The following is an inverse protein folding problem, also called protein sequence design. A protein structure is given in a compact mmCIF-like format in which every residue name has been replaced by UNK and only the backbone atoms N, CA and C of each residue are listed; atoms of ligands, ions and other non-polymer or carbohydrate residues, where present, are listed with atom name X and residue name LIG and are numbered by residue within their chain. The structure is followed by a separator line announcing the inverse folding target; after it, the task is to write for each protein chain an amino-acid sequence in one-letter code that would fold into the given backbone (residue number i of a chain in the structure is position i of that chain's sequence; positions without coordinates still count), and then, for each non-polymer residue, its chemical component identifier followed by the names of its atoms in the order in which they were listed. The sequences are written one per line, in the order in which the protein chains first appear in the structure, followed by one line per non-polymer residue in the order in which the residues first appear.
data_IF_197287017740
#
_entry.id   IF_197287017740
#
_cell.length_a   1.000
_cell.length_b   1.000
_cell.length_c   1.000
_cell.angle_alpha   90.00
_cell.angle_beta   90.00
_cell.angle_gamma   90.00
#
_symmetry.space_group_name_H-M   'P 1'
#
loop_
_entity.id
_entity.type
_entity.pdbx_description
1 polymer ?
#
# COMPACT_ATOMS: atom_id res chain seq x y z
N UNK A 1 -3.50 -17.43 -1.88
CA UNK A 1 -1.81 -17.41 -1.52
C UNK A 1 -1.37 -15.93 -0.84
N UNK A 2 -0.65 -15.65 -0.17
CA UNK A 2 -0.33 -14.49 0.74
C UNK A 2 0.18 -13.46 -0.67
N UNK A 3 -0.17 -12.36 0.06
CA UNK A 3 -0.70 -11.27 -0.99
C UNK A 3 1.18 -10.68 -1.02
N UNK A 4 1.87 -11.01 -0.20
CA UNK A 4 3.28 -10.54 -0.21
C UNK A 4 4.34 -11.76 -1.26
N UNK A 5 3.83 -13.25 -0.98
CA UNK A 5 3.93 -14.03 -2.28
C UNK A 5 3.57 -14.02 -3.50
N UNK A 6 2.41 -13.29 -3.63
CA UNK A 6 2.28 -12.85 -4.91
C UNK A 6 3.03 -11.60 -5.43
N UNK A 7 3.60 -10.71 -4.41
CA UNK A 7 3.87 -9.54 -4.58
C UNK A 7 5.50 -9.93 -5.33
N UNK A 8 6.31 -10.68 -4.54
CA UNK A 8 7.58 -11.36 -4.97
C UNK A 8 8.00 -12.05 -6.03
N UNK A 9 6.43 -13.05 -6.43
CA UNK A 9 6.60 -13.52 -7.65
C UNK A 9 6.49 -12.31 -9.07
N UNK A 10 5.73 -11.11 -8.83
CA UNK A 10 5.79 -10.30 -9.68
C UNK A 10 6.85 -9.08 -9.93
N UNK A 11 7.05 -8.87 -8.81
CA UNK A 11 8.26 -7.80 -8.82
C UNK A 11 9.70 -7.89 -8.25
N UNK A 12 9.88 -9.31 -7.76
CA UNK A 12 11.20 -10.06 -7.52
C UNK A 12 11.25 -9.67 -5.53
N UNK A 13 12.66 -9.63 -5.05
CA UNK A 13 12.87 -9.83 -3.59
C UNK A 13 11.63 -8.01 -3.58
N UNK A 14 11.64 -8.41 -2.20
CA UNK A 14 10.62 -7.07 -1.13
C UNK A 14 11.37 -6.26 -0.31
N UNK A 15 11.60 -5.55 0.34
CA UNK A 15 12.24 -5.14 1.56
C UNK A 15 11.62 -5.55 2.76
N UNK A 16 12.03 -5.43 3.89
CA UNK A 16 11.81 -5.95 5.21
C UNK A 16 11.12 -4.85 6.00
N UNK A 17 9.65 -4.94 5.99
CA UNK A 17 8.72 -4.45 6.36
C UNK A 17 8.21 -4.53 7.81
N UNK A 18 7.91 -3.53 8.41
CA UNK A 18 7.83 -3.61 10.42
C UNK A 18 6.29 -2.88 10.48
N UNK A 19 5.41 -3.08 11.26
CA UNK A 19 4.22 -2.54 11.45
C UNK A 19 4.98 -1.69 12.84
N UNK A 20 4.99 -0.19 12.95
CA UNK A 20 5.02 -0.07 14.06
C UNK A 20 4.08 1.03 14.53
N UNK A 21 4.23 1.90 15.71
CA UNK A 21 2.83 2.98 15.81
C UNK A 21 3.44 4.42 15.06
N UNK A 22 2.49 4.58 14.43
CA UNK A 22 2.94 5.59 13.86
C UNK A 22 3.28 7.43 13.90
N UNK A 23 4.49 8.09 13.62
CA UNK A 23 4.62 9.20 13.85
C UNK A 23 3.25 10.43 13.75
N UNK A 24 2.85 9.75 12.34
CA UNK A 24 1.45 10.65 12.26
C UNK A 24 0.18 10.75 13.68
N UNK A 25 -0.11 11.78 13.99
CA UNK A 25 -0.60 11.81 15.44
C UNK A 25 -1.99 11.49 14.66
N UNK A 26 -3.09 10.69 15.67
CA UNK A 26 -4.18 9.79 15.34
C UNK A 26 -3.77 9.28 14.07
N UNK A 27 -3.01 8.82 13.58
CA UNK A 27 -3.46 7.54 12.69
C UNK A 27 -2.82 5.85 13.02
N UNK A 28 -2.44 5.66 14.39
CA UNK A 28 -2.99 4.57 15.06
C UNK A 28 -1.05 3.64 15.10
N UNK A 29 -1.26 3.13 13.51
CA UNK A 29 -0.18 2.27 12.92
C UNK A 29 0.48 2.42 11.61
N UNK A 30 1.58 2.58 11.22
CA UNK A 30 2.25 2.29 9.76
C UNK A 30 3.45 1.59 9.63
N UNK A 31 3.70 1.84 8.09
CA UNK A 31 4.01 0.67 7.36
C UNK A 31 5.69 1.38 7.51
N UNK A 32 6.73 0.85 8.11
CA UNK A 32 8.27 1.43 8.17
C UNK A 32 9.05 -0.04 7.69
N UNK A 33 9.87 0.50 6.64
CA UNK A 33 10.77 -0.01 6.15
C UNK A 33 11.98 0.03 7.09
N UNK A 34 12.77 -0.95 6.96
CA UNK A 34 14.31 -1.16 7.41
C UNK A 34 15.51 -0.80 6.59
N UNK A 35 15.84 -0.12 6.34
CA UNK A 35 17.40 0.47 5.75
C UNK A 35 17.08 0.69 5.16
N UNK A 36 17.94 1.73 3.47
CA UNK A 36 17.56 3.11 2.81
C UNK A 36 17.27 1.93 1.83
N UNK A 37 15.88 2.96 1.16
CA UNK A 37 15.45 2.45 -0.57
C UNK A 37 15.58 3.38 -1.26
N UNK A 38 16.17 2.87 -2.54
CA UNK A 38 16.48 3.91 -3.54
C UNK A 38 14.98 4.10 -3.77
N UNK A 39 14.98 5.52 -4.48
CA UNK A 39 13.80 5.30 -5.45
C UNK A 39 13.17 4.63 -6.96
N UNK A 40 12.07 4.75 -6.70
CA UNK A 40 11.28 3.86 -7.95
C UNK A 40 11.06 2.53 -6.98
N UNK A 41 11.74 2.37 -5.84
CA UNK A 41 11.78 0.53 -5.12
C UNK A 41 10.29 0.16 -4.97
N UNK A 42 9.96 -0.85 -5.68
CA UNK A 42 8.77 -1.37 -5.70
C UNK A 42 8.31 -1.87 -3.47
N UNK A 43 7.74 -1.70 -2.65
CA UNK A 43 7.86 -1.63 -1.34
C UNK A 43 7.07 -2.96 -1.12
N UNK A 44 5.73 -2.58 -1.74
CA UNK A 44 4.63 -3.42 -1.04
C UNK A 44 3.62 -3.72 -2.21
N UNK A 45 3.08 -4.68 -2.75
CA UNK A 45 1.65 -5.17 -3.23
C UNK A 45 0.12 -4.58 -2.47
N UNK A 46 -0.54 -3.75 -3.03
CA UNK A 46 -1.88 -3.44 -2.47
C UNK A 46 -2.97 -4.52 -2.65
N UNK A 47 -3.28 -5.79 -1.81
CA UNK A 47 -3.81 -6.84 -1.84
C UNK A 47 -5.06 -6.79 -0.82
N UNK A 48 -5.89 -7.65 -1.40
CA UNK A 48 -7.13 -7.44 -0.42
C UNK A 48 -8.76 -7.99 -2.23
N UNK A 49 -9.70 -8.18 -1.40
CA UNK A 49 -10.91 -8.39 -2.34
C UNK A 49 -10.91 -7.77 -3.26
N UNK A 50 -11.45 -8.13 -4.72
CA UNK A 50 -11.49 -7.57 -5.76
C UNK A 50 -12.77 -7.52 -6.54
N UNK A 51 -13.07 -6.26 -6.35
CA UNK A 51 -14.38 -6.06 -6.62
C UNK A 51 -14.93 -5.27 -8.15
N UNK A 52 -15.35 -5.66 -9.11
CA UNK A 52 -16.12 -5.58 -10.23
C UNK A 52 -16.37 -3.75 -9.78
N UNK A 53 -15.95 -2.93 -10.52
CA UNK A 53 -16.43 -1.47 -10.65
C UNK A 53 -15.67 -0.11 -10.80
N UNK A 54 -16.17 0.68 -10.71
CA UNK A 54 -15.35 2.07 -10.54
C UNK A 54 -15.83 2.40 -9.58
N UNK A 55 -14.54 3.47 -9.20
CA UNK A 55 -14.36 3.63 -7.69
C UNK A 55 -15.46 4.37 -6.92
N UNK A 56 -17.12 4.20 -7.90
CA UNK A 56 -18.43 5.09 -7.41
C UNK A 56 -19.09 4.21 -6.60
N UNK A 57 -18.89 2.33 -6.51
CA UNK A 57 -19.53 2.27 -5.41
C UNK A 57 -19.85 2.05 -3.78
N UNK A 58 -20.91 2.20 -3.30
CA UNK A 58 -20.96 2.51 -1.80
C UNK A 58 -20.57 1.71 -0.77
N UNK A 59 -19.21 1.63 -1.13
CA UNK A 59 -18.55 1.09 0.41
C UNK A 59 -17.44 2.13 0.72
N UNK A 60 -17.90 2.15 2.26
CA UNK A 60 -17.42 2.91 3.25
C UNK A 60 -16.19 2.76 3.50
N UNK A 61 -15.57 1.56 3.29
CA UNK A 61 -14.51 0.92 3.78
C UNK A 61 -12.89 1.94 3.17
N UNK A 62 -11.92 2.70 4.22
CA UNK A 62 -11.32 3.39 4.28
C UNK A 62 -10.03 2.48 3.87
N UNK A 63 -10.02 1.50 3.29
CA UNK A 63 -9.07 0.56 2.62
C UNK A 63 -9.32 0.16 1.15
N UNK A 64 -9.87 0.77 0.50
CA UNK A 64 -10.03 1.31 -1.14
C UNK A 64 -9.01 1.60 -1.63
N UNK A 65 -8.70 1.11 -2.61
CA UNK A 65 -7.66 1.39 -3.70
C UNK A 65 -8.19 0.97 -5.19
N UNK A 66 -8.51 1.81 -6.15
CA UNK A 66 -8.74 1.62 -7.52
C UNK A 66 -7.48 0.94 -8.50
N UNK A 67 -7.67 -0.08 -8.58
CA UNK A 67 -7.00 -0.64 -9.58
C UNK A 67 -7.66 -0.51 -11.08
N UNK A 68 -6.87 -0.87 -12.35
CA UNK A 68 -7.29 -0.52 -13.89
C UNK A 68 -8.48 -2.08 -13.64
N UNK A 69 -9.32 -1.62 -13.95
CA UNK A 69 -10.84 -2.26 -14.06
C UNK A 69 -11.30 -2.73 -12.98
N UNK A 70 -10.80 -2.69 -11.65
CA UNK A 70 -10.88 -3.24 -10.46
C UNK A 70 -11.13 -2.57 -9.55
N UNK A 71 -11.43 -2.41 -8.32
CA UNK A 71 -11.22 -2.11 -6.93
C UNK A 71 -11.03 -3.10 -6.16
N UNK A 72 -10.04 -3.01 -4.92
CA UNK A 72 -9.07 -3.70 -4.11
C UNK A 72 -10.01 -3.31 -2.99
N UNK A 73 -10.08 -4.30 -2.44
CA UNK A 73 -10.69 -3.64 -0.82
C UNK A 73 -10.28 -4.47 0.26
N UNK A 74 -9.11 -4.24 1.25
CA UNK A 74 -8.35 -4.75 1.69
C UNK A 74 -8.93 -5.17 3.78
N UNK A 75 -9.95 -4.85 3.47
CA UNK A 75 -11.11 -4.59 5.26
C UNK A 75 -10.72 -5.59 5.56
N UNK A 76 -11.28 -6.90 4.78
CA UNK A 76 -10.91 -8.74 5.30
C UNK A 76 -10.12 -9.18 5.39
N UNK A 77 -9.12 -8.75 4.15
CA UNK A 77 -7.97 -9.61 3.97
C UNK A 77 -7.00 -8.13 3.57
N UNK A 78 -6.53 -7.97 5.06
CA UNK A 78 -5.50 -6.55 5.78
C UNK A 78 -4.10 -7.28 4.66
N UNK A 79 -3.93 -6.60 4.21
CA UNK A 79 -1.99 -6.58 3.58
C UNK A 79 -1.07 -5.25 3.86
N UNK A 80 -0.16 -5.77 4.17
CA UNK A 80 1.06 -4.65 4.90
C UNK A 80 0.62 -2.88 3.90
N UNK A 81 0.64 -3.34 2.72
CA UNK A 81 0.39 -2.31 2.27
C UNK A 81 -0.93 -1.01 2.74
N UNK A 82 -1.88 -1.40 3.08
CA UNK A 82 -2.78 -0.84 3.60
C UNK A 82 -2.47 -0.68 4.90
N UNK A 83 -1.56 -1.09 5.88
CA UNK A 83 -0.66 -0.02 7.28
C UNK A 83 0.26 1.03 6.96
N UNK A 84 0.11 1.46 5.68
CA UNK A 84 0.74 2.76 4.97
C UNK A 84 -0.37 4.01 5.14
N UNK A 85 0.13 4.66 6.13
CA UNK A 85 -0.39 6.24 6.04
C UNK A 85 -0.42 7.17 4.81
N UNK A 86 -1.41 7.78 4.56
CA UNK A 86 -1.22 8.87 3.73
C UNK A 86 -0.92 10.29 4.65
N UNK A 87 -0.02 10.81 4.05
CA UNK A 87 0.62 11.88 4.74
C UNK A 87 0.18 13.08 4.46
N UNK A 88 -0.67 13.35 3.49
CA UNK A 88 -1.69 14.60 3.36
C UNK A 88 -1.96 15.74 4.31
N UNK A 89 -2.32 15.47 5.70
CA UNK A 89 -2.83 15.87 6.36
C UNK A 89 -1.88 15.62 7.78
N UNK A 90 -0.40 15.66 7.56
CA UNK A 90 0.22 15.61 8.25
C UNK A 90 1.82 16.78 8.32
N UNK A 91 2.64 16.92 9.13
CA UNK A 91 4.11 17.30 8.67
C UNK A 91 4.96 16.62 7.61
N UNK A 92 4.83 15.50 7.78
CA UNK A 92 5.44 14.67 6.63
C UNK A 92 4.94 14.54 5.37
N UNK A 93 6.29 14.26 4.76
CA UNK A 93 6.05 14.49 3.07
C UNK A 93 5.16 12.81 2.76
N UNK A 94 4.29 12.60 2.23
CA UNK A 94 4.68 11.49 0.99
C UNK A 94 5.67 10.80 0.29
N UNK A 95 6.85 10.05 1.10
CA UNK A 95 7.87 9.33 0.71
C UNK A 95 7.30 7.79 -0.39
N UNK A 96 6.22 7.73 -0.65
CA UNK A 96 5.65 6.27 -1.52
C UNK A 96 4.41 6.83 -2.35
N UNK A 97 4.12 6.20 -3.28
CA UNK A 97 2.88 6.74 -4.39
C UNK A 97 2.61 4.94 -4.43
N UNK A 98 1.56 4.78 -5.23
CA UNK A 98 0.84 4.14 -6.21
C UNK A 98 1.15 3.75 -7.22
N UNK A 99 1.50 2.73 -8.01
CA UNK A 99 1.40 2.54 -9.74
C UNK A 99 0.11 1.27 -9.89
N UNK A 100 -1.02 2.24 -10.08
CA UNK A 100 -2.06 1.64 -10.33
C UNK A 100 -1.62 0.76 -12.47
N UNK A 101 -3.00 -0.82 -11.91
CA UNK A 101 -2.75 -1.49 -12.67
C UNK A 101 -3.39 -2.79 -12.72
N UNK A 102 -3.52 -3.69 -13.55
CA UNK A 102 -4.06 -5.04 -12.64
C UNK A 102 -3.54 -5.55 -11.62
N UNK A 103 -2.60 -4.96 -11.07
CA UNK A 103 -2.33 -4.58 -9.63
C UNK A 103 -1.75 -3.77 -9.32
N UNK A 104 -2.02 -3.05 -7.84
CA UNK A 104 -1.77 -2.11 -7.61
C UNK A 104 -0.60 -1.98 -6.42
N UNK A 105 0.29 -1.49 -6.80
CA UNK A 105 2.02 -1.41 -6.22
C UNK A 105 2.15 -0.10 -5.61
N UNK A 106 2.92 -0.12 -4.08
CA UNK A 106 3.39 0.75 -3.60
C UNK A 106 4.93 0.95 -4.13
N UNK A 107 5.24 2.21 -4.38
CA UNK A 107 6.96 2.73 -4.92
C UNK A 107 7.01 3.68 -4.00
N UNK A 108 8.54 3.61 -3.94
CA UNK A 108 9.28 5.08 -3.53
C UNK A 108 9.07 6.27 -4.59
N UNK A 109 8.96 7.23 -3.97
CA UNK A 109 8.85 8.44 -4.79
C UNK A 109 10.31 9.12 -4.93
N UNK A 110 10.94 8.84 -3.80
CA UNK A 110 12.15 9.15 -3.56
C UNK A 110 13.26 8.15 -2.52
N UNK A 111 14.53 8.22 -2.17
CA UNK A 111 15.52 7.85 -1.46
C UNK A 111 14.76 7.99 -0.07
N UNK A 112 14.25 6.83 0.41
CA UNK A 112 13.66 6.43 1.63
C UNK A 112 14.69 5.56 3.23
#
# INVERSE_FOLDING_TARGET
VDVQIAARRLVGPLPALVVLPSQIRIAGYGLVVRGTLPEATTVALYGGSRESGDEGGESTSGYRMAGVGCVIDAVEERCLCSMANDAVYSPFENNCGFRRGRSVLMKTTRVV
#
